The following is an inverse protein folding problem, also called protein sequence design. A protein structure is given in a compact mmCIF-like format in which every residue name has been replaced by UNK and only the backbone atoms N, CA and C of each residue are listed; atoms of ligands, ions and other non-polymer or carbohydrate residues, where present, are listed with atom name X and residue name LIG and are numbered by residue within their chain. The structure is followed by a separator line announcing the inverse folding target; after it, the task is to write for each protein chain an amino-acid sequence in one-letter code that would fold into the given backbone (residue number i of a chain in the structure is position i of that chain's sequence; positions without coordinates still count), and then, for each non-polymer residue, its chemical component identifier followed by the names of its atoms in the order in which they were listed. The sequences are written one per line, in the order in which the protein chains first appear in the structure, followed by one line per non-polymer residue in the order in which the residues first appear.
data_IF_603603869679
#
_entry.id   IF_603603869679
#
_cell.length_a   1.000
_cell.length_b   1.000
_cell.length_c   1.000
_cell.angle_alpha   90.00
_cell.angle_beta   90.00
_cell.angle_gamma   90.00
#
_symmetry.space_group_name_H-M   'P 1'
#
loop_
_entity.id
_entity.type
_entity.pdbx_description
1 polymer ?
#
# COMPACT_ATOMS: atom_id res chain seq x y z
N UNK A 1 6.22 10.78 12.89
CA UNK A 1 5.18 10.51 13.08
C UNK A 1 5.27 8.61 12.04
N UNK A 2 4.02 7.81 12.28
CA UNK A 2 3.55 6.57 11.15
C UNK A 2 2.40 6.72 10.78
N UNK A 3 1.74 7.27 9.53
CA UNK A 3 0.83 7.13 8.83
C UNK A 3 0.04 6.33 7.89
N UNK A 4 -0.98 5.68 7.77
CA UNK A 4 -1.50 4.36 6.70
C UNK A 4 -2.59 5.30 6.03
N UNK A 5 -2.92 5.33 5.03
CA UNK A 5 -4.32 5.22 4.55
C UNK A 5 -4.13 4.33 3.04
N UNK A 6 -5.49 3.70 3.14
CA UNK A 6 -6.25 2.93 1.99
C UNK A 6 -7.42 3.71 1.51
N UNK A 7 -7.27 3.79 -0.17
CA UNK A 7 -7.48 4.10 -0.52
C UNK A 7 -8.61 3.06 -1.83
N UNK A 8 -9.84 3.34 -1.89
CA UNK A 8 -10.18 2.23 -3.19
C UNK A 8 -11.12 3.56 -4.32
N UNK A 9 -10.76 3.25 -5.68
CA UNK A 9 -10.81 3.95 -6.22
C UNK A 9 -11.81 2.93 -7.38
N UNK A 10 -13.44 3.43 -7.27
CA UNK A 10 -14.12 2.71 -8.45
C UNK A 10 -13.37 2.92 -9.93
N UNK A 11 -13.49 2.52 -10.68
CA UNK A 11 -12.81 2.49 -12.28
C UNK A 11 -13.94 2.17 -12.85
N UNK A 12 -14.99 1.11 -12.99
CA UNK A 12 -16.07 0.49 -13.79
C UNK A 12 -16.80 -0.36 -12.64
N UNK A 13 -17.97 -0.80 -12.82
CA UNK A 13 -18.91 -1.53 -11.98
C UNK A 13 -18.12 -2.55 -11.36
N UNK A 14 -17.18 -3.30 -12.28
CA UNK A 14 -15.92 -4.60 -12.24
C UNK A 14 -14.89 -4.37 -11.57
N UNK A 15 -14.78 -3.31 -11.79
CA UNK A 15 -13.03 -2.63 -11.50
C UNK A 15 -12.98 -1.33 -10.50
N UNK A 16 -11.95 -1.69 -9.70
CA UNK A 16 -11.62 -0.84 -8.34
C UNK A 16 -10.06 -0.77 -8.32
N UNK A 17 -9.32 0.43 -8.26
CA UNK A 17 -7.95 0.32 -8.18
C UNK A 17 -7.80 0.58 -6.59
N UNK A 18 -6.94 0.13 -6.26
CA UNK A 18 -6.65 0.49 -4.67
C UNK A 18 -5.19 1.10 -4.67
N UNK A 19 -5.16 1.58 -4.15
CA UNK A 19 -3.98 3.05 -3.84
C UNK A 19 -3.47 3.16 -1.84
N UNK A 20 -2.13 2.44 -1.69
CA UNK A 20 -2.03 2.28 -0.37
C UNK A 20 -1.08 3.87 -0.12
N UNK A 21 -1.56 4.40 0.97
CA UNK A 21 -0.39 5.74 0.82
C UNK A 21 0.38 5.51 2.59
N UNK A 22 1.39 5.63 2.55
CA UNK A 22 2.26 6.02 3.48
C UNK A 22 3.26 6.65 3.90
N UNK A 23 3.24 7.36 5.22
CA UNK A 23 3.53 8.79 5.14
C UNK A 23 4.25 8.45 6.71
N UNK A 24 5.78 8.50 6.88
CA UNK A 24 6.57 8.55 7.92
C UNK A 24 7.53 9.90 8.28
N UNK A 25 7.83 9.89 9.31
CA UNK A 25 8.79 11.43 9.80
C UNK A 25 9.42 10.76 10.97
N UNK A 26 10.43 10.84 10.94
CA UNK A 26 11.91 10.75 11.68
C UNK A 26 12.39 11.75 12.18
N UNK A 27 12.35 11.68 13.63
CA UNK A 27 13.51 12.78 14.24
C UNK A 27 14.81 13.32 13.60
N UNK A 28 15.55 12.22 13.43
CA UNK A 28 16.76 12.71 12.88
C UNK A 28 16.96 12.48 11.10
N UNK A 29 17.52 12.86 10.43
CA UNK A 29 17.33 12.99 8.65
C UNK A 29 18.00 11.58 8.38
N UNK A 30 18.58 10.89 9.22
CA UNK A 30 18.84 9.41 8.81
C UNK A 30 17.88 8.32 8.90
N UNK A 31 16.77 8.58 7.47
CA UNK A 31 16.45 7.88 6.82
C UNK A 31 17.21 7.05 6.03
N UNK A 32 17.89 6.35 5.83
CA UNK A 32 18.86 5.87 4.76
C UNK A 32 18.38 5.00 3.70
N UNK A 33 18.91 5.40 3.00
CA UNK A 33 18.41 4.85 1.66
C UNK A 33 18.02 3.63 1.60
N UNK A 34 18.28 2.28 2.18
CA UNK A 34 17.64 1.15 2.66
C UNK A 34 16.37 0.97 3.22
N UNK A 35 16.07 1.76 4.04
CA UNK A 35 15.11 2.26 4.94
C UNK A 35 13.56 2.42 3.98
N UNK A 36 13.66 3.54 3.21
CA UNK A 36 13.03 4.04 2.08
C UNK A 36 12.97 2.64 1.10
N UNK A 37 13.70 1.87 0.84
CA UNK A 37 13.67 0.71 -0.64
C UNK A 37 12.39 -0.35 0.27
N UNK A 38 13.08 -0.06 1.50
CA UNK A 38 12.21 -1.55 2.56
C UNK A 38 10.95 -1.24 2.55
N UNK A 39 10.62 0.22 3.17
CA UNK A 39 9.32 0.68 3.30
C UNK A 39 8.86 0.04 1.65
N UNK A 40 9.34 0.63 0.46
CA UNK A 40 8.62 0.89 -0.59
C UNK A 40 8.18 -0.57 -0.92
N UNK A 41 9.21 -1.84 -0.78
CA UNK A 41 8.85 -3.14 -0.90
C UNK A 41 7.38 -3.75 0.30
N UNK A 42 7.58 -3.49 1.39
CA UNK A 42 6.68 -3.39 1.84
C UNK A 42 5.41 -3.20 1.53
N UNK A 43 5.18 -1.75 1.07
CA UNK A 43 3.73 -1.28 0.33
C UNK A 43 3.20 -1.57 -0.79
N UNK A 44 4.22 -2.69 -1.83
CA UNK A 44 3.81 -3.17 -2.69
C UNK A 44 3.23 -4.30 -2.37
N UNK A 45 4.50 -5.29 -1.23
CA UNK A 45 3.50 -6.85 -0.61
C UNK A 45 2.90 -6.56 -0.21
N UNK A 46 2.07 -5.44 0.76
CA UNK A 46 0.41 -5.23 0.88
C UNK A 46 -0.12 -5.27 0.16
N UNK A 47 -0.11 -4.09 -0.71
CA UNK A 47 -1.23 -4.28 -1.97
C UNK A 47 -1.29 -5.35 -3.03
N UNK A 48 0.22 -5.91 -3.27
CA UNK A 48 -0.52 -7.31 -3.92
C UNK A 48 -1.36 -8.60 -3.09
N UNK A 49 -1.29 -8.82 -1.52
CA UNK A 49 -1.34 -9.50 -0.47
C UNK A 49 -3.31 -9.09 -0.93
N UNK A 50 -3.28 -7.69 -0.72
CA UNK A 50 -5.06 -7.06 -0.55
C UNK A 50 -5.36 -7.60 -1.94
N UNK A 51 -5.04 -7.68 -2.94
CA UNK A 51 -5.16 -7.93 -4.42
C UNK A 51 -5.49 -9.15 -4.28
N UNK A 52 -4.64 -9.98 -4.00
CA UNK A 52 -4.66 -11.44 -4.21
C UNK A 52 -6.02 -12.31 -3.22
N UNK A 53 -6.25 -11.42 -2.21
CA UNK A 53 -7.25 -11.55 -1.31
C UNK A 53 -8.55 -11.04 -1.45
N UNK A 54 -8.48 -10.50 -2.44
CA UNK A 54 -9.45 -9.96 -3.31
C UNK A 54 -10.11 -10.37 -4.47
N UNK A 55 -9.34 -11.45 -5.07
CA UNK A 55 -9.12 -12.16 -6.05
C UNK A 55 -9.71 -13.54 -5.41
N UNK A 56 -10.32 -14.09 -4.46
CA UNK A 56 -10.49 -15.05 -3.56
C UNK A 56 -12.07 -14.55 -3.17
N UNK A 57 -12.20 -13.42 -2.67
CA UNK A 57 -13.71 -13.31 -2.06
C UNK A 57 -14.78 -12.60 -3.21
N UNK A 58 -13.82 -12.16 -4.30
CA UNK A 58 -14.80 -11.60 -5.09
C UNK A 58 -15.10 -11.86 -6.76
N UNK A 59 -14.35 -13.11 -6.81
CA UNK A 59 -13.94 -13.48 -8.12
C UNK A 59 -15.59 -15.04 -7.79
N UNK A 60 -16.57 -14.93 -7.54
CA UNK A 60 -17.74 -15.19 -7.24
C UNK A 60 -18.64 -14.49 -8.31
#
# INVERSE_FOLDING_TARGET
SFNAKWRFEALRRDACKIVFHLEFEFKSGIVDFAAEKLFSSSANNLVDALVGRAKQVCSS
#
